data_IF_474666885072
#
_entry.id   IF_474666885072
#
_cell.length_a   1.000
_cell.length_b   1.000
_cell.length_c   1.000
_cell.angle_alpha   90.00
_cell.angle_beta   90.00
_cell.angle_gamma   90.00
#
_symmetry.space_group_name_H-M   'P 1'
#
loop_
_entity.id
_entity.type
_entity.pdbx_description
1 polymer ?
#
# COMPACT_ATOMS: atom_id res chain seq x y z
N UNK A 1 -2.68 13.08 12.55
CA UNK A 1 -1.27 13.03 12.40
C UNK A 1 -1.20 13.11 10.24
N UNK A 2 -0.37 13.65 10.52
CA UNK A 2 0.18 14.00 8.75
C UNK A 2 1.57 13.35 9.03
N UNK A 3 1.96 12.75 7.72
CA UNK A 3 3.21 12.02 7.39
C UNK A 3 2.94 12.18 5.59
N UNK A 4 4.67 11.71 5.06
CA UNK A 4 4.86 11.83 3.64
C UNK A 4 5.35 10.15 3.31
N UNK A 5 5.15 10.04 1.85
CA UNK A 5 5.12 9.25 1.23
C UNK A 5 6.41 9.36 0.06
N UNK A 6 7.14 9.19 0.28
CA UNK A 6 8.59 9.34 -0.59
C UNK A 6 9.86 8.67 -1.04
N UNK A 7 10.60 9.03 -1.99
CA UNK A 7 11.53 8.43 -2.82
C UNK A 7 13.16 9.33 -2.53
N UNK A 8 12.80 10.38 -1.72
CA UNK A 8 13.77 11.07 -1.42
C UNK A 8 13.92 11.49 -0.01
N UNK A 9 15.68 10.92 0.45
CA UNK A 9 15.87 11.15 1.52
C UNK A 9 16.19 12.52 2.43
N UNK A 10 15.93 13.38 1.67
CA UNK A 10 16.15 14.89 2.33
C UNK A 10 14.67 15.35 2.77
N UNK A 11 13.62 14.69 1.99
CA UNK A 11 12.09 14.99 2.75
C UNK A 11 11.60 14.13 4.06
N UNK A 12 13.12 13.64 4.22
CA UNK A 12 12.34 11.88 5.70
C UNK A 12 12.59 13.24 6.83
N UNK A 13 13.28 14.22 7.01
CA UNK A 13 13.58 15.16 8.12
C UNK A 13 13.13 16.00 7.98
N UNK A 14 12.06 15.88 7.36
CA UNK A 14 11.14 17.34 7.19
C UNK A 14 10.10 17.59 8.45
N UNK A 15 9.93 18.63 9.37
CA UNK A 15 9.69 19.08 10.70
C UNK A 15 7.97 19.12 10.44
N UNK A 16 7.45 19.11 9.18
CA UNK A 16 6.39 19.57 8.86
C UNK A 16 5.23 17.73 9.18
N UNK A 17 5.87 16.76 8.77
CA UNK A 17 5.35 15.31 8.92
C UNK A 17 5.75 14.95 10.32
N UNK A 18 4.83 14.12 10.93
CA UNK A 18 4.97 13.85 11.89
C UNK A 18 5.76 11.95 11.56
N UNK A 19 4.92 11.32 10.48
CA UNK A 19 5.41 9.99 10.07
C UNK A 19 5.94 10.29 8.44
N UNK A 20 7.16 9.78 8.25
CA UNK A 20 7.50 9.65 6.87
C UNK A 20 8.10 7.67 6.22
N UNK A 21 7.16 7.62 5.19
CA UNK A 21 7.68 6.14 4.77
C UNK A 21 8.68 6.64 3.10
N UNK A 22 9.59 5.39 3.33
CA UNK A 22 10.63 5.59 1.98
C UNK A 22 10.29 4.62 1.32
N UNK A 23 10.30 4.72 0.29
CA UNK A 23 10.02 3.79 -1.15
C UNK A 23 11.64 2.89 -1.07
N UNK A 24 11.95 2.16 -0.03
CA UNK A 24 13.03 1.30 -0.47
C UNK A 24 12.62 0.21 -1.92
N UNK A 25 12.03 0.15 -1.91
CA UNK A 25 11.70 -0.95 -3.41
C UNK A 25 10.21 -0.59 -3.94
N UNK A 26 10.29 0.04 -5.02
CA UNK A 26 9.38 0.36 -5.84
C UNK A 26 8.50 -1.18 -6.79
N UNK A 27 7.18 -0.50 -8.00
CA UNK A 27 6.64 -0.92 -8.52
C UNK A 27 7.60 -0.74 -9.78
N UNK A 28 8.13 0.11 -10.04
CA UNK A 28 9.69 -0.43 -11.19
C UNK A 28 10.69 -1.16 -11.07
N UNK A 29 11.02 -1.99 -9.79
CA UNK A 29 11.84 -2.90 -9.63
C UNK A 29 12.99 -1.49 -9.33
N UNK A 30 12.86 -0.68 -8.78
CA UNK A 30 14.36 0.62 -8.33
C UNK A 30 14.12 0.12 -6.54
N UNK A 31 15.62 -0.30 -6.52
CA UNK A 31 15.88 -0.34 -5.25
C UNK A 31 16.45 0.23 -4.61
N UNK A 32 16.22 0.83 -2.92
CA UNK A 32 16.86 2.25 -2.26
C UNK A 32 17.43 1.25 -1.24
N UNK A 33 18.92 2.02 -0.43
CA UNK A 33 19.09 1.43 1.21
C UNK A 33 17.82 1.53 2.20
N UNK A 34 17.84 0.92 2.85
CA UNK A 34 16.96 1.77 4.30
C UNK A 34 17.88 2.55 4.81
N UNK A 35 16.96 3.84 4.91
CA UNK A 35 17.65 4.44 5.89
C UNK A 35 17.15 5.04 7.54
N UNK A 36 17.44 5.40 8.55
CA UNK A 36 16.87 5.25 9.75
C UNK A 36 15.90 6.56 10.35
N UNK A 37 15.96 7.63 8.89
CA UNK A 37 15.12 8.55 9.20
C UNK A 37 13.46 8.33 8.44
N UNK A 38 13.17 7.33 8.14
CA UNK A 38 11.84 6.91 7.62
C UNK A 38 11.78 5.58 7.23
N UNK A 39 10.29 5.15 7.67
CA UNK A 39 9.92 3.96 8.10
C UNK A 39 9.94 3.46 6.55
N UNK A 40 10.30 2.15 6.13
CA UNK A 40 10.95 1.71 4.75
C UNK A 40 9.37 1.07 4.07
N UNK A 41 9.25 1.29 3.18
CA UNK A 41 8.61 0.78 2.22
C UNK A 41 8.65 -0.34 1.03
N UNK A 42 8.42 -1.31 1.29
CA UNK A 42 8.47 -2.29 0.02
C UNK A 42 7.15 -2.79 -0.75
N UNK A 43 7.27 -2.65 -1.46
CA UNK A 43 6.72 -2.97 -3.19
C UNK A 43 7.29 -4.51 -3.19
N UNK A 44 5.68 -5.43 -2.28
CA UNK A 44 6.13 -7.07 -2.75
C UNK A 44 5.58 -7.62 -4.08
N UNK A 45 4.99 -7.40 -4.51
CA UNK A 45 4.16 -8.22 -6.13
C UNK A 45 4.23 -7.41 -7.01
N UNK A 46 4.43 -5.86 -7.16
CA UNK A 46 4.44 -5.27 -7.91
C UNK A 46 6.19 -4.46 -8.45
N UNK A 47 6.74 -5.34 -9.37
CA UNK A 47 7.74 -5.22 -10.25
C UNK A 47 7.70 -5.62 -11.74
N UNK A 48 8.02 -4.47 -12.05
CA UNK A 48 8.67 -3.95 -13.73
C UNK A 48 9.91 -4.43 -14.20
N UNK A 49 10.69 -4.41 -13.27
CA UNK A 49 12.15 -4.76 -13.55
C UNK A 49 12.31 -6.47 -13.84
N UNK A 50 11.71 -7.10 -12.82
CA UNK A 50 12.20 -8.44 -12.63
C UNK A 50 10.86 -9.20 -13.85
N UNK A 51 9.90 -8.44 -14.07
CA UNK A 51 8.56 -8.89 -14.97
C UNK A 51 9.47 -8.94 -16.31
N UNK A 52 10.39 -7.64 -16.60
CA UNK A 52 11.21 -8.05 -18.01
C UNK A 52 12.06 -8.42 -17.96
N UNK A 53 12.85 -8.89 -16.91
CA UNK A 53 13.84 -9.45 -16.76
C UNK A 53 13.56 -11.06 -16.88
N UNK A 54 12.30 -11.68 -16.45
CA UNK A 54 12.15 -12.86 -16.37
C UNK A 54 10.24 -13.05 -16.53
N UNK A 55 10.50 -13.08 -17.68
CA UNK A 55 8.31 -13.41 -18.14
C UNK A 55 7.71 -14.30 -17.47
N UNK A 56 8.54 -15.82 -16.93
CA UNK A 56 8.37 -16.93 -16.16
C UNK A 56 7.64 -16.25 -15.05
N UNK A 57 8.10 -15.75 -14.11
CA UNK A 57 8.03 -14.80 -12.57
C UNK A 57 6.18 -14.01 -12.78
N UNK A 58 5.93 -13.45 -14.41
CA UNK A 58 4.73 -13.39 -14.21
C UNK A 58 3.15 -13.95 -14.55
N UNK A 59 2.00 -13.52 -13.40
CA UNK A 59 0.97 -14.48 -13.54
C UNK A 59 0.12 -14.60 -15.01
N UNK A 60 -0.53 -15.29 -15.12
CA UNK A 60 -1.14 -15.20 -16.31
C UNK A 60 -2.39 -15.56 -15.99
N UNK A 61 -3.37 -15.21 -16.76
CA UNK A 61 -5.11 -15.51 -16.97
C UNK A 61 -5.15 -17.11 -17.38
N UNK A 62 -6.42 -17.53 -16.98
CA UNK A 62 -6.95 -18.50 -17.23
C UNK A 62 -6.53 -18.32 -19.23
N UNK A 63 -6.73 -17.65 -19.98
CA UNK A 63 -6.31 -17.40 -21.44
C UNK A 63 -5.11 -17.41 -21.75
N UNK A 64 -3.64 -17.55 -20.72
CA UNK A 64 -2.73 -16.76 -20.75
C UNK A 64 -1.79 -15.81 -21.22
N UNK A 65 -3.24 -14.73 -20.60
CA UNK A 65 -2.83 -13.53 -20.99
C UNK A 65 -1.69 -13.36 -19.47
N UNK A 66 -0.26 -12.57 -20.35
CA UNK A 66 0.21 -12.03 -18.87
C UNK A 66 -0.45 -10.87 -18.07
N UNK A 67 0.36 -10.87 -16.42
CA UNK A 67 -0.41 -9.16 -15.92
C UNK A 67 0.71 -8.27 -16.05
N UNK A 68 0.80 -7.92 -17.04
CA UNK A 68 1.90 -6.48 -17.01
C UNK A 68 1.04 -5.46 -17.59
N UNK A 69 2.05 -4.37 -17.11
CA UNK A 69 1.19 -2.67 -17.52
C UNK A 69 1.08 -2.46 -19.00
N UNK A 70 1.44 -3.16 -20.00
CA UNK A 70 0.69 -2.96 -20.96
C UNK A 70 -0.57 -3.37 -21.46
N UNK A 71 -1.42 -4.17 -20.36
CA UNK A 71 -2.81 -4.81 -20.16
C UNK A 71 -3.65 -3.37 -19.72
N UNK A 72 -4.64 -3.65 -19.56
CA UNK A 72 -5.72 -2.55 -19.41
C UNK A 72 -6.11 -2.60 -17.86
N UNK A 73 -5.88 -1.77 -16.88
CA UNK A 73 -6.11 -2.15 -15.94
C UNK A 73 -5.14 -2.24 -14.84
N UNK A 74 -4.10 -2.33 -15.34
CA UNK A 74 -2.46 -2.78 -14.78
C UNK A 74 -1.88 -1.44 -14.72
N UNK A 75 -1.58 -0.78 -13.96
CA UNK A 75 -0.32 0.51 -13.66
C UNK A 75 1.12 -0.33 -13.25
N UNK A 76 1.57 -1.27 -13.06
CA UNK A 76 2.31 -1.98 -13.03
C UNK A 76 2.10 -3.41 -13.51
N UNK A 77 3.37 -4.24 -13.84
CA UNK A 77 3.60 -5.89 -14.11
C UNK A 77 3.97 -6.18 -12.22
N UNK A 78 2.96 -7.73 -12.81
CA UNK A 78 2.74 -8.34 -11.28
C UNK A 78 4.11 -9.86 -11.38
N UNK A 79 4.20 -9.92 -10.14
CA UNK A 79 4.90 -11.02 -10.02
C UNK A 79 4.61 -12.17 -9.27
N UNK A 80 3.91 -13.43 -9.66
CA UNK A 80 3.70 -14.40 -9.29
C UNK A 80 3.44 -14.16 -7.82
N UNK A 81 2.75 -14.41 -6.18
CA UNK A 81 2.54 -14.93 -5.24
C UNK A 81 3.20 -16.38 -4.83
N UNK A 82 3.00 -17.00 -5.97
CA UNK A 82 3.44 -18.82 -5.58
C UNK A 82 4.91 -18.83 -5.89
N UNK A 83 5.92 -17.44 -5.98
CA UNK A 83 7.80 -17.93 -6.66
C UNK A 83 7.86 -17.94 -5.31
N UNK A 84 8.41 -19.02 -4.62
CA UNK A 84 9.25 -19.04 -3.21
C UNK A 84 9.87 -18.24 -3.20
N UNK A 85 11.28 -18.40 -4.73
CA UNK A 85 12.69 -17.35 -4.68
C UNK A 85 11.81 -16.21 -4.52
N UNK A 86 11.27 -15.75 -5.02
CA UNK A 86 10.76 -14.27 -5.57
C UNK A 86 10.35 -14.21 -3.56
N UNK A 87 9.33 -14.60 -2.91
CA UNK A 87 8.72 -14.53 -1.59
C UNK A 87 9.96 -14.49 -0.69
N UNK A 88 10.97 -15.61 -0.92
CA UNK A 88 12.48 -15.22 0.16
C UNK A 88 13.12 -13.97 -0.28
N UNK A 89 13.13 -13.67 -1.28
CA UNK A 89 14.37 -12.46 -1.46
C UNK A 89 13.28 -11.09 -0.97
N UNK A 90 11.86 -11.07 -1.07
CA UNK A 90 11.36 -10.08 -0.46
C UNK A 90 11.26 -10.17 1.04
N UNK A 91 11.65 -11.18 2.04
CA UNK A 91 11.28 -11.56 3.11
C UNK A 91 12.66 -11.10 3.76
N UNK A 92 13.65 -11.28 2.98
CA UNK A 92 15.03 -10.85 3.20
C UNK A 92 15.38 -9.61 3.10
N UNK A 93 14.62 -8.17 2.18
CA UNK A 93 14.63 -7.40 2.02
C UNK A 93 13.82 -6.69 3.38
N UNK A 94 12.62 -7.04 3.85
CA UNK A 94 11.83 -7.17 4.71
C UNK A 94 12.83 -7.40 6.31
N UNK A 95 13.51 -7.91 5.78
CA UNK A 95 14.09 -8.05 7.46
C UNK A 95 15.32 -6.81 7.58
N UNK A 96 16.08 -6.65 6.49
CA UNK A 96 17.45 -5.63 6.26
C UNK A 96 16.48 -4.55 6.14
N UNK A 97 15.56 -4.36 5.69
CA UNK A 97 14.59 -2.95 6.80
C UNK A 97 14.67 -2.59 7.77
N UNK A 98 13.99 -3.99 8.48
CA UNK A 98 13.70 -3.89 9.84
C UNK A 98 14.70 -3.72 10.93
N UNK A 99 15.79 -4.69 10.43
CA UNK A 99 17.22 -4.23 11.01
C UNK A 99 17.68 -2.58 10.92
N UNK A 100 17.17 -1.76 10.16
CA UNK A 100 17.39 -0.53 10.57
C UNK A 100 16.49 0.63 10.96
N UNK A 101 15.48 0.48 10.26
CA UNK A 101 13.89 0.80 11.59
C UNK A 101 13.30 -0.25 12.03
N UNK A 102 12.24 -0.52 13.40
CA UNK A 102 11.62 -1.36 13.86
C UNK A 102 10.65 -1.68 13.20
N UNK A 103 10.01 -0.56 12.44
CA UNK A 103 8.71 -0.74 11.21
C UNK A 103 8.96 -0.71 10.40
N UNK A 104 7.96 -1.13 9.33
CA UNK A 104 7.98 -1.51 7.97
C UNK A 104 6.94 -1.67 7.42
N UNK A 105 6.43 -0.95 5.98
CA UNK A 105 4.86 -1.06 5.25
C UNK A 105 5.44 -1.64 3.83
N UNK A 106 4.31 -2.67 3.61
CA UNK A 106 4.36 -3.96 2.55
C UNK A 106 3.44 -2.87 1.65
N UNK A 107 3.54 -2.69 0.98
CA UNK A 107 3.25 -2.46 -0.27
C UNK A 107 2.61 -3.35 -1.57
N UNK A 108 1.62 -3.33 -2.59
CA UNK A 108 1.59 -4.13 -3.36
C UNK A 108 1.36 -5.38 -3.19
N UNK A 109 0.82 -5.85 -1.81
CA UNK A 109 0.65 -7.20 -1.46
C UNK A 109 -0.92 -8.18 -1.79
N UNK A 110 -0.26 -9.14 -2.50
CA UNK A 110 -1.70 -10.06 -3.45
C UNK A 110 -1.16 -10.03 -4.98
N UNK A 111 -2.62 -11.22 -5.36
CA UNK A 111 -2.25 -11.22 -6.41
C UNK A 111 -3.00 -10.13 -7.14
N UNK A 112 -2.90 -9.96 -8.35
CA UNK A 112 -2.76 -9.15 -9.87
C UNK A 112 -4.63 -8.80 -9.73
N UNK A 113 -5.33 -9.62 -9.95
CA UNK A 113 -6.96 -9.86 -10.66
C UNK A 113 -7.41 -11.16 -10.30
N UNK A 114 -8.92 -11.26 -10.17
CA UNK A 114 -9.51 -12.39 -9.79
C UNK A 114 -9.32 -13.61 -11.02
N UNK A 115 -9.27 -13.08 -12.34
CA UNK A 115 -8.96 -14.04 -12.97
C UNK A 115 -7.53 -14.23 -13.37
N UNK A 116 -6.68 -13.86 -12.23
CA UNK A 116 -4.92 -14.52 -12.93
C UNK A 116 -4.45 -15.57 -11.74
N UNK A 117 -3.61 -16.04 -11.95
CA UNK A 117 -2.59 -17.34 -11.25
C UNK A 117 -2.87 -18.26 -12.00
N UNK A 118 -3.49 -18.43 -13.44
CA UNK A 118 -3.78 -20.11 -13.66
C UNK A 118 -2.94 -20.40 -14.78
N UNK A 119 -1.73 -20.41 -14.43
CA UNK A 119 -0.35 -21.13 -15.07
C UNK A 119 0.16 -22.58 -14.25
N UNK A 120 0.54 -23.75 -14.78
CA UNK A 120 0.58 -24.72 -14.52
C UNK A 120 1.57 -24.92 -13.30
N UNK A 121 1.89 -24.27 -12.55
CA UNK A 121 2.34 -24.23 -11.05
C UNK A 121 1.45 -23.86 -10.14
N UNK A 122 0.11 -22.47 -10.18
CA UNK A 122 -0.53 -22.48 -9.34
C UNK A 122 -1.33 -23.32 -9.54
N UNK A 123 -1.69 -23.89 -10.37
CA UNK A 123 -2.88 -25.27 -10.69
C UNK A 123 -2.40 -26.40 -9.81
N UNK A 124 -1.32 -26.98 -10.21
CA UNK A 124 -0.44 -27.73 -9.67
C UNK A 124 -0.77 -27.67 -7.89
N UNK A 125 0.12 -26.12 -7.39
CA UNK A 125 -0.17 -26.14 -6.19
C UNK A 125 -1.52 -26.01 -5.49
N UNK A 126 -2.39 -25.49 -6.17
CA UNK A 126 -4.30 -25.56 -5.37
C UNK A 126 -4.75 -27.11 -6.08
N UNK A 127 -4.70 -27.64 -6.82
CA UNK A 127 -4.86 -29.11 -6.44
C UNK A 127 -3.81 -30.01 -5.53
N UNK A 128 -3.10 -29.87 -5.22
CA UNK A 128 -1.95 -30.52 -4.30
C UNK A 128 -2.55 -29.77 -2.53
N UNK A 129 -2.90 -28.64 -2.51
CA UNK A 129 -3.24 -28.07 -1.65
C UNK A 129 -4.68 -28.87 -0.81
N UNK A 130 -4.93 -28.36 0.18
CA UNK A 130 -6.36 -28.90 1.28
C UNK A 130 -7.64 -28.00 1.03
N UNK A 131 -7.17 -26.47 0.07
CA UNK A 131 -8.61 -25.95 -0.16
C UNK A 131 -9.17 -26.74 -1.88
N UNK A 132 -10.52 -26.66 -1.42
CA UNK A 132 -11.77 -27.07 -2.82
C UNK A 132 -11.94 -25.60 -2.92
N UNK A 133 -11.97 -24.57 -2.63
CA UNK A 133 -12.34 -23.21 -3.10
C UNK A 133 -10.79 -22.49 -3.66
N UNK A 134 -10.63 -21.54 -4.69
CA UNK A 134 -9.78 -20.96 -5.33
C UNK A 134 -9.21 -19.80 -4.66
N UNK A 135 -10.16 -18.87 -4.41
CA UNK A 135 -10.20 -17.82 -3.34
C UNK A 135 -9.91 -18.25 -2.19
N UNK A 136 -10.14 -19.20 -1.51
CA UNK A 136 -9.81 -19.42 -0.22
C UNK A 136 -8.31 -19.68 -0.67
N UNK A 137 -7.81 -20.54 -1.08
CA UNK A 137 -6.23 -20.77 -1.37
C UNK A 137 -5.35 -19.43 -1.87
N UNK A 138 -6.09 -18.90 -2.76
CA UNK A 138 -5.53 -17.54 -2.98
C UNK A 138 -5.50 -16.51 -1.87
N UNK A 139 -6.50 -16.56 -0.84
CA UNK A 139 -6.07 -16.02 0.58
C UNK A 139 -5.11 -16.74 1.59
N UNK A 140 -5.44 -17.65 1.42
CA UNK A 140 -4.25 -18.76 2.05
C UNK A 140 -2.65 -18.75 1.56
N UNK A 141 -2.03 -18.07 0.45
CA UNK A 141 -1.18 -17.86 0.12
C UNK A 141 -0.66 -16.73 0.56
N UNK A 142 -1.20 -15.57 0.47
CA UNK A 142 -1.17 -14.19 1.06
C UNK A 142 -1.04 -14.03 2.19
N UNK A 143 -2.16 -14.83 3.00
CA UNK A 143 -2.18 -14.78 4.58
C UNK A 143 -0.73 -15.32 5.12
N UNK A 144 -0.45 -16.05 4.34
CA UNK A 144 0.73 -16.73 4.89
C UNK A 144 2.28 -15.84 4.71
N UNK A 145 2.25 -14.90 4.01
CA UNK A 145 3.29 -14.53 3.24
C UNK A 145 3.36 -13.53 4.22
N UNK A 146 2.19 -12.24 4.57
CA UNK A 146 2.29 -11.31 5.83
C UNK A 146 2.34 -11.83 7.10
N UNK A 147 1.97 -13.31 7.53
CA UNK A 147 2.35 -13.99 8.47
C UNK A 147 3.77 -13.87 8.86
N UNK A 148 4.71 -14.49 7.79
CA UNK A 148 6.04 -14.76 7.49
C UNK A 148 6.40 -13.46 7.47
N UNK A 149 6.45 -12.56 7.03
CA UNK A 149 6.74 -11.05 7.22
C UNK A 149 6.63 -10.55 8.57
N UNK A 150 5.64 -10.73 9.43
CA UNK A 150 5.26 -9.72 10.57
C UNK A 150 6.67 -10.87 11.57
N UNK A 151 7.34 -11.70 11.36
CA UNK A 151 8.20 -12.23 12.14
C UNK A 151 9.40 -12.27 12.03
N UNK A 152 9.79 -11.28 10.91
CA UNK A 152 10.58 -10.33 10.96
C UNK A 152 11.07 -8.36 11.14
N UNK A 153 9.46 -8.46 11.28
CA UNK A 153 9.59 -7.53 11.96
C UNK A 153 9.11 -6.91 12.75
N UNK A 154 9.71 -6.27 14.03
CA UNK A 154 9.42 -6.38 15.42
C UNK A 154 8.93 -5.00 15.80
N UNK A 155 8.55 -3.80 15.24
CA UNK A 155 7.63 -2.83 15.26
C UNK A 155 6.30 -2.99 14.72
N UNK A 156 6.06 -1.81 14.61
CA UNK A 156 4.32 -1.87 13.65
C UNK A 156 4.86 -2.23 11.73
N UNK A 157 4.37 -3.35 11.94
CA UNK A 157 3.40 -4.21 10.39
C UNK A 157 2.66 -2.95 9.56
N UNK A 158 3.05 -2.29 8.73
CA UNK A 158 2.10 -1.67 7.65
C UNK A 158 1.74 -2.21 6.71
N UNK A 159 0.39 -2.54 6.25
CA UNK A 159 0.21 -3.48 4.62
C UNK A 159 -1.04 -2.40 4.07
N UNK A 160 0.00 -1.83 2.86
CA UNK A 160 -1.23 -1.55 1.62
C UNK A 160 -2.72 -2.16 1.50
N UNK A 161 -3.75 -1.40 1.65
CA UNK A 161 -4.85 -2.23 1.11
C UNK A 161 -5.83 -1.42 -0.57
N UNK A 162 -5.69 -2.39 -1.60
CA UNK A 162 -6.75 -1.66 -2.65
C UNK A 162 -7.78 -0.45 -2.23
N UNK A 163 -7.99 0.61 -2.22
CA UNK A 163 -9.24 1.13 -2.21
C UNK A 163 -10.97 0.96 -2.56
N UNK A 164 -11.00 -0.17 -2.09
CA UNK A 164 -12.15 -1.13 -2.31
C UNK A 164 -12.74 -1.68 -1.16
N UNK A 165 -13.76 -0.98 -0.51
CA UNK A 165 -14.02 -1.36 1.01
C UNK A 165 -15.15 -2.31 0.81
N UNK A 166 -15.70 -2.46 -0.07
CA UNK A 166 -17.16 -3.58 -0.75
C UNK A 166 -16.31 -4.72 -0.11
N UNK A 167 -16.91 -5.52 0.86
CA UNK A 167 -17.39 -6.84 1.80
C UNK A 167 -16.83 -7.95 0.32
N UNK A 168 -15.61 -8.76 0.56
CA UNK A 168 -15.71 -9.68 -0.56
C UNK A 168 -14.36 -9.12 -1.39
N UNK A 169 -14.18 -7.56 -1.57
CA UNK A 169 -14.05 -7.37 -3.24
C UNK A 169 -12.23 -7.46 -3.11
N UNK A 170 -11.96 -7.33 -1.69
CA UNK A 170 -10.39 -7.14 -1.69
C UNK A 170 -9.32 -8.63 -1.73
N UNK A 171 -10.50 -9.62 -1.12
CA UNK A 171 -10.65 -10.93 -1.13
C UNK A 171 -10.46 -11.92 -2.35
N UNK A 172 -11.44 -11.34 -3.64
CA UNK A 172 -11.85 -12.05 -4.87
C UNK A 172 -10.31 -11.71 -5.47
N UNK A 173 -10.31 -9.92 -5.55
CA UNK A 173 -9.14 -9.47 -6.20
C UNK A 173 -7.96 -9.91 -5.94
N UNK A 174 -7.73 -9.87 -4.76
CA UNK A 174 -5.74 -9.80 -4.33
C UNK A 174 -5.76 -10.83 -3.89
N UNK A 175 -6.75 -11.61 -3.27
CA UNK A 175 -6.28 -12.63 -1.98
C UNK A 175 -6.11 -12.09 -0.94
N UNK A 176 -6.28 -10.85 -0.11
CA UNK A 176 -6.87 -10.31 0.71
C UNK A 176 -7.76 -10.57 1.71
N UNK A 177 -7.53 -11.64 2.89
CA UNK A 177 -8.76 -11.72 3.97
C UNK A 177 -8.46 -11.21 5.41
N UNK A 178 -8.98 -9.99 4.85
CA UNK A 178 -8.92 -9.07 5.99
C UNK A 178 -9.05 -9.17 7.35
N UNK A 179 -10.09 -10.22 7.68
CA UNK A 179 -10.08 -10.93 8.99
C UNK A 179 -9.07 -11.80 9.40
N UNK A 180 -8.15 -12.19 8.90
CA UNK A 180 -7.17 -13.06 8.89
C UNK A 180 -5.61 -12.32 9.10
N UNK A 181 -5.76 -11.13 7.94
CA UNK A 181 -4.50 -10.13 7.91
C UNK A 181 -4.39 -9.18 9.43
N UNK A 182 -5.23 -9.10 9.75
CA UNK A 182 -6.00 -8.29 11.11
C UNK A 182 -4.80 -8.42 12.42
N UNK A 183 -4.52 -10.17 12.15
CA UNK A 183 -3.87 -10.91 13.05
C UNK A 183 -2.44 -10.04 13.54
N UNK A 184 -1.97 -9.81 12.41
CA UNK A 184 -0.45 -9.51 11.70
C UNK A 184 -0.24 -8.23 11.62
N UNK A 185 -1.35 -7.27 11.07
CA UNK A 185 -1.10 -5.97 10.54
C UNK A 185 -1.43 -4.70 11.73
N UNK A 186 -0.30 -4.09 11.72
CA UNK A 186 -0.71 -3.02 12.96
C UNK A 186 -1.81 -1.86 12.86
N UNK A 187 -1.07 -1.66 11.03
CA UNK A 187 -1.80 -0.30 10.81
C UNK A 187 -2.56 -0.66 8.97
N UNK A 188 -3.44 -0.39 8.46
CA UNK A 188 -3.57 -0.37 7.25
C UNK A 188 -2.99 0.92 6.67
N UNK A 189 -2.84 0.88 5.01
CA UNK A 189 -2.70 2.19 4.51
C UNK A 189 -3.36 2.16 3.07
N UNK A 190 -4.17 2.95 3.17
CA UNK A 190 -5.62 3.45 1.86
C UNK A 190 -5.42 4.39 1.04
N UNK A 191 -4.59 4.03 -0.15
CA UNK A 191 -4.01 4.75 -1.54
C UNK A 191 -5.36 5.42 -1.75
N UNK A 192 -6.12 6.09 -1.68
CA UNK A 192 -7.40 7.49 -2.10
C UNK A 192 -7.11 8.36 -3.04
N UNK A 193 -6.47 8.19 -4.32
CA UNK A 193 -5.95 8.71 -5.34
C UNK A 193 -6.93 9.52 -6.30
N UNK A 194 -7.00 10.88 -6.35
CA UNK A 194 -7.22 11.63 -7.53
C UNK A 194 -6.27 12.73 -7.98
N UNK A 195 -6.03 12.72 -9.08
CA UNK A 195 -4.97 14.28 -9.16
C UNK A 195 -5.71 15.52 -9.34
N UNK A 196 -7.08 15.46 -8.69
CA UNK A 196 -7.41 17.00 -9.19
C UNK A 196 -8.22 17.16 -7.31
N UNK A 197 -8.99 16.55 -6.92
CA UNK A 197 -10.09 16.45 -5.60
C UNK A 197 -10.69 17.67 -5.90
N UNK A 198 -11.31 18.18 -6.79
CA UNK A 198 -12.41 18.62 -7.22
C UNK A 198 -13.79 18.66 -6.47
N UNK A 199 -13.96 17.40 -5.94
CA UNK A 199 -15.04 16.98 -5.64
C UNK A 199 -14.80 16.03 -4.55
N UNK A 200 -14.85 16.00 -3.28
CA UNK A 200 -14.67 15.01 -2.02
C UNK A 200 -15.17 13.73 -1.51
N UNK A 201 -16.82 13.88 -1.69
CA UNK A 201 -17.63 13.02 -1.55
C UNK A 201 -17.45 11.54 -1.89
N UNK A 202 -16.54 10.95 -2.89
CA UNK A 202 -16.18 9.85 -3.17
C UNK A 202 -14.52 8.72 -1.93
N UNK A 203 -13.95 10.47 -1.66
CA UNK A 203 -12.97 10.06 -0.80
C UNK A 203 -13.57 9.75 0.45
N UNK A 204 -14.71 9.83 1.09
CA UNK A 204 -15.70 10.08 2.24
C UNK A 204 -16.55 9.05 2.27
N UNK A 205 -17.05 8.09 0.85
CA UNK A 205 -17.55 6.97 0.89
C UNK A 205 -16.50 5.85 1.02
N UNK A 206 -15.66 6.16 0.36
CA UNK A 206 -14.28 5.08 0.22
C UNK A 206 -13.35 4.87 1.89
N UNK A 207 -13.89 6.02 2.41
CA UNK A 207 -12.42 6.43 3.86
C UNK A 207 -13.70 5.89 5.10
N UNK A 208 -14.70 6.10 5.07
CA UNK A 208 -16.21 5.96 5.64
C UNK A 208 -16.29 4.22 5.65
N UNK A 209 -15.80 3.70 4.70
CA UNK A 209 -16.45 2.04 4.53
C UNK A 209 -15.11 1.60 4.57
N UNK A 210 -14.13 2.08 4.77
CA UNK A 210 -12.72 0.83 5.56
C UNK A 210 -13.19 1.67 6.92
N UNK A 211 -13.61 2.87 7.75
CA UNK A 211 -13.50 2.48 9.05
C UNK A 211 -15.23 1.42 9.51
N UNK A 212 -15.84 1.41 8.59
CA UNK A 212 -17.01 0.20 8.82
C UNK A 212 -16.35 -1.05 8.90
N UNK A 213 -15.72 -1.29 7.73
CA UNK A 213 -14.45 -2.61 7.63
C UNK A 213 -13.92 -3.22 8.15
N UNK A 214 -13.00 -2.46 9.08
CA UNK A 214 -11.78 -2.83 9.70
C UNK A 214 -11.60 -2.37 11.17
N UNK A 215 -11.40 -3.24 11.94
CA UNK A 215 -11.05 -3.91 13.35
C UNK A 215 -9.79 -2.95 13.60
N UNK A 216 -8.55 -3.19 12.82
CA UNK A 216 -7.66 -2.79 13.17
C UNK A 216 -7.25 -1.22 12.21
N UNK A 217 -6.65 -0.09 12.72
CA UNK A 217 -6.87 1.30 12.78
C UNK A 217 -6.12 1.47 10.73
N UNK A 218 -6.77 2.43 10.07
CA UNK A 218 -6.23 2.88 9.31
C UNK A 218 -5.57 4.37 8.54
N UNK A 219 -4.86 4.28 8.19
CA UNK A 219 -4.56 5.85 7.05
C UNK A 219 -4.97 5.99 6.20
N UNK A 220 -5.14 7.46 5.68
CA UNK A 220 -5.25 7.47 3.96
C UNK A 220 -4.22 7.88 3.36
N UNK A 221 -4.25 7.73 2.17
CA UNK A 221 -2.95 8.03 1.40
C UNK A 221 -3.52 9.02 0.42
N UNK A 222 -3.23 9.77 -0.12
CA UNK A 222 -3.35 11.14 -0.83
C UNK A 222 -2.52 11.58 -1.94
N UNK A 223 -3.16 11.51 -3.23
CA UNK A 223 -2.00 11.93 -4.27
C UNK A 223 -2.01 13.28 -3.78
N UNK A 224 -0.25 13.96 -4.37
CA UNK A 224 -0.09 15.28 -3.69
C UNK A 224 0.78 15.73 -5.20
N UNK A 225 1.16 15.17 -6.03
CA UNK A 225 1.69 15.90 -7.12
C UNK A 225 0.70 17.10 -8.37
N UNK A 226 0.79 17.94 -8.43
CA UNK A 226 0.06 19.10 -9.39
C UNK A 226 -1.66 19.23 -8.82
N UNK A 227 -1.52 19.02 -7.54
CA UNK A 227 -3.37 19.09 -7.00
C UNK A 227 -2.93 20.30 -6.44
N UNK A 228 -4.24 21.76 -6.91
CA UNK A 228 -4.50 22.79 -6.10
C UNK A 228 -4.35 22.85 -4.81
N UNK A 229 -3.95 23.53 -3.98
CA UNK A 229 -3.65 23.08 -2.51
C UNK A 229 -5.15 22.89 -1.75
N UNK A 230 -5.98 24.16 -2.17
CA UNK A 230 -7.19 23.95 -1.24
C UNK A 230 -7.90 23.23 -1.56
N UNK A 231 -8.06 22.43 -2.95
CA UNK A 231 -8.77 20.88 -2.85
C UNK A 231 -7.82 20.07 -2.14
N UNK A 232 -6.89 20.34 -1.97
CA UNK A 232 -5.78 19.10 -1.50
C UNK A 232 -5.94 18.93 0.63
N UNK A 233 -6.44 20.30 1.20
CA UNK A 233 -6.77 21.05 2.27
C UNK A 233 -8.36 19.98 1.99
N UNK A 234 -9.39 20.26 1.52
CA UNK A 234 -10.28 19.48 1.33
C UNK A 234 -10.64 18.20 1.74
N UNK A 235 -9.35 18.20 0.73
CA UNK A 235 -8.92 16.52 0.46
C UNK A 235 -8.60 15.61 1.82
N UNK A 236 -7.39 16.47 2.70
CA UNK A 236 -7.22 16.13 3.44
C UNK A 236 -7.91 16.07 5.34
N UNK A 237 -8.52 17.60 5.16
CA UNK A 237 -9.58 17.34 6.16
C UNK A 237 -10.88 16.13 6.32
N UNK A 238 -11.32 15.78 5.01
CA UNK A 238 -12.23 14.54 4.92
C UNK A 238 -11.52 13.61 5.01
N UNK A 239 -10.15 13.07 4.38
CA UNK A 239 -9.30 11.85 5.48
C UNK A 239 -9.14 11.78 6.32
N UNK A 240 -8.98 13.11 7.11
CA UNK A 240 -8.37 12.90 8.67
C UNK A 240 -9.50 12.52 9.38
N UNK A 241 -10.76 12.81 9.13
CA UNK A 241 -12.46 12.23 9.61
C UNK A 241 -12.12 10.93 10.24
N UNK A 242 -11.53 9.90 9.20
CA UNK A 242 -12.06 8.69 9.05
C UNK A 242 -10.67 7.83 9.85
N UNK A 243 -9.73 8.36 8.97
CA UNK A 243 -8.29 7.30 9.16
C UNK A 243 -7.64 7.74 10.48
N UNK A 244 -6.74 7.11 10.59
CA UNK A 244 -5.43 8.06 11.78
C UNK A 244 -4.56 8.95 11.31
N UNK A 245 -4.19 8.45 10.34
CA UNK A 245 -3.33 9.33 9.66
C UNK A 245 -3.72 9.51 8.14
N UNK A 246 -3.35 10.78 8.04
CA UNK A 246 -3.00 11.14 6.27
C UNK A 246 -1.74 11.41 5.85
N UNK A 247 -1.30 10.22 4.73
CA UNK A 247 -0.39 10.73 4.02
C UNK A 247 -0.13 11.00 2.75
N UNK A 248 0.99 11.87 2.30
CA UNK A 248 0.69 12.62 1.19
C UNK A 248 1.70 11.81 0.31
N UNK A 249 1.73 11.36 -0.84
CA UNK A 249 2.21 10.41 -1.88
C UNK A 249 2.64 11.37 -2.91
N UNK A 250 4.52 11.03 -2.89
CA UNK A 250 4.52 11.79 -4.28
C UNK A 250 5.06 13.12 -4.56
N UNK A 251 4.56 14.11 -3.94
CA UNK A 251 4.84 15.61 -3.73
C UNK A 251 5.07 15.69 -2.11
N UNK A 252 5.99 15.34 -1.66
CA UNK A 252 5.78 16.35 -0.32
C UNK A 252 6.07 17.85 -0.55
N UNK A 253 7.01 18.95 -1.76
CA UNK A 253 6.67 20.07 -1.85
C UNK A 253 5.00 20.59 -1.52
N UNK A 254 4.35 20.04 -2.28
CA UNK A 254 2.82 20.38 -2.14
C UNK A 254 2.24 20.00 -1.38
N UNK A 255 2.37 19.05 -0.22
CA UNK A 255 1.96 18.47 1.28
C UNK A 255 2.58 19.81 2.00
N UNK A 256 3.95 19.73 2.26
CA UNK A 256 4.32 20.74 2.67
C UNK A 256 3.47 22.27 2.63
N UNK A 257 3.30 22.63 1.47
CA UNK A 257 2.63 23.73 1.60
C UNK A 257 1.33 24.07 1.70
N UNK A 258 0.43 22.71 1.63
CA UNK A 258 -0.55 22.35 2.11
C UNK A 258 -0.84 22.24 3.63
N UNK A 259 -0.40 21.58 4.53
CA UNK A 259 -0.12 21.74 5.64
C UNK A 259 0.39 23.01 6.71
N UNK A 260 1.40 23.72 5.99
CA UNK A 260 1.55 25.32 6.51
C UNK A 260 0.25 25.99 5.96
N UNK A 261 -0.28 25.74 5.33
CA UNK A 261 -1.68 26.62 5.20
C UNK A 261 -2.73 26.32 6.11
N UNK A 262 -3.05 25.54 5.99
CA UNK A 262 -4.01 24.39 7.32
C UNK A 262 -3.47 25.50 8.88
N UNK A 263 -2.37 25.37 8.82
CA UNK A 263 -1.65 25.33 10.42
C UNK A 263 -1.73 26.71 10.37
N UNK A 264 -1.81 28.01 9.53
CA UNK A 264 -2.13 29.04 9.43
C UNK A 264 -3.53 29.70 9.29
N UNK A 265 -4.24 28.82 8.73
CA UNK A 265 -5.76 29.30 8.87
C UNK A 265 -6.77 28.77 9.71
N UNK A 266 -5.90 27.40 11.08
CA UNK A 266 -6.65 27.39 11.90
C UNK A 266 -5.65 28.09 13.42
N UNK A 267 -5.28 29.12 13.03
CA UNK A 267 -4.57 30.23 14.09
C UNK A 267 -5.15 31.76 13.55
N UNK A 268 -5.61 31.92 12.59
CA UNK A 268 -6.48 33.25 12.30
C UNK A 268 -7.76 32.80 13.01
N UNK A 269 -8.59 31.74 12.95
CA UNK A 269 -9.73 31.11 13.92
C UNK A 269 -9.63 31.25 15.45
N UNK A 270 -8.16 31.20 15.94
CA UNK A 270 -8.17 31.53 17.56
C UNK A 270 -8.15 33.31 17.92
N UNK A 271 -9.75 33.65 18.00
CA UNK A 271 -9.43 35.03 18.10
C UNK A 271 -8.90 35.28 19.27
N UNK A 272 -7.95 35.98 19.75
CA UNK A 272 -7.18 36.35 21.00
C UNK A 272 -8.32 37.06 22.08
N UNK A 273 -9.10 36.88 22.38
CA UNK A 273 -9.89 37.92 23.04
C UNK A 273 -9.44 38.59 23.77
N UNK A 274 -9.21 39.99 24.15
CA UNK A 274 -8.66 41.16 24.65
C UNK A 274 -9.02 41.09 26.13
#
# INVERSE_FOLDING_TARGET
>A
MYGVVTRNEEELAWSEFDRSFYEVKDVTGRAAEPVPEGISMVSCFGDNAAADANPELVPVSEDGEPATRERRYFDWAYVCPTRDDYREGLLEIVEDAADVTPDVRLDDVGFPRPEYCHCDRCERRFAESEFDDWFAWRADVITEFVREAREHVPGDLYLTLYPDPYPGHVYERAGLDIDALEEYVDEFVVPIYDMAYTTTYWLEIIASGFADALDTPFSVELYAVDVEIDNLIDAAEVASEYGESVLFGYDASNARATLRRMNADGREGEEFGT
#
